data_IF_698022720368
#
_entry.id   IF_698022720368
#
_cell.length_a   1.000
_cell.length_b   1.000
_cell.length_c   1.000
_cell.angle_alpha   90.00
_cell.angle_beta   90.00
_cell.angle_gamma   90.00
#
_symmetry.space_group_name_H-M   'P 1'
#
loop_
_entity.id
_entity.type
_entity.pdbx_description
1 polymer ?
#
# COMPACT_ATOMS: atom_id res chain seq x y z
N UNK A 1 23.48 -43.33 45.27
CA UNK A 1 22.59 -43.11 44.49
C UNK A 1 21.92 -41.88 44.57
N UNK A 2 21.18 -41.47 44.30
CA UNK A 2 20.66 -39.84 44.41
C UNK A 2 19.36 -40.41 44.37
N UNK A 3 18.55 -40.00 45.27
CA UNK A 3 16.91 -40.96 45.61
C UNK A 3 16.23 -39.96 44.31
N UNK A 4 15.21 -40.63 44.08
CA UNK A 4 13.89 -40.02 42.90
C UNK A 4 13.67 -39.05 42.99
N UNK A 5 13.37 -39.07 44.77
CA UNK A 5 12.47 -37.62 44.61
C UNK A 5 13.52 -36.09 44.37
N UNK A 6 15.14 -36.84 44.39
CA UNK A 6 16.01 -35.18 43.90
C UNK A 6 15.62 -35.04 41.88
N UNK A 7 15.51 -36.21 41.27
CA UNK A 7 15.30 -36.33 40.29
C UNK A 7 13.82 -35.58 39.70
N UNK A 8 12.87 -35.53 40.68
CA UNK A 8 11.36 -35.13 40.09
C UNK A 8 11.69 -33.97 40.56
N UNK A 9 12.44 -33.14 41.58
CA UNK A 9 12.64 -31.98 41.68
C UNK A 9 13.27 -30.93 40.39
N UNK A 10 14.54 -31.45 40.15
CA UNK A 10 15.23 -30.94 39.19
C UNK A 10 13.97 -31.14 38.21
N UNK A 11 13.07 -31.76 37.21
CA UNK A 11 12.25 -31.58 35.92
C UNK A 11 11.55 -30.62 36.47
N UNK A 12 11.28 -30.43 37.69
CA UNK A 12 10.02 -29.49 38.00
C UNK A 12 10.41 -27.83 37.86
N UNK A 13 12.19 -27.99 38.16
CA UNK A 13 12.29 -26.73 38.03
C UNK A 13 13.32 -25.96 36.89
N UNK A 14 13.36 -27.09 36.02
CA UNK A 14 13.70 -27.26 34.65
C UNK A 14 12.25 -26.74 33.96
N UNK A 15 10.95 -27.37 34.25
CA UNK A 15 9.64 -26.84 33.67
C UNK A 15 9.44 -25.23 34.12
N UNK A 16 9.91 -24.67 35.11
CA UNK A 16 9.43 -23.62 35.73
C UNK A 16 10.85 -22.54 34.71
N UNK A 17 11.74 -23.02 35.16
CA UNK A 17 12.09 -21.78 33.92
C UNK A 17 12.53 -22.06 32.13
N UNK A 18 11.96 -23.18 32.16
CA UNK A 18 11.65 -22.77 30.89
C UNK A 18 10.07 -21.83 30.84
N UNK A 19 9.48 -22.23 31.33
CA UNK A 19 8.12 -21.53 31.31
C UNK A 19 8.71 -19.55 31.20
N UNK A 20 9.41 -19.52 31.95
CA UNK A 20 9.39 -18.24 32.31
C UNK A 20 10.39 -17.67 31.10
N UNK A 21 11.68 -18.62 30.34
CA UNK A 21 12.29 -18.21 29.17
C UNK A 21 11.17 -17.63 28.04
N UNK A 22 10.00 -18.68 27.69
CA UNK A 22 9.41 -18.73 26.71
C UNK A 22 8.37 -17.85 26.89
N UNK A 23 7.80 -17.10 28.08
CA UNK A 23 7.42 -15.85 28.62
C UNK A 23 7.80 -14.82 28.29
N UNK A 24 9.32 -14.83 28.94
CA UNK A 24 10.08 -13.36 28.47
C UNK A 24 10.51 -12.86 26.93
N UNK A 25 10.56 -14.45 26.43
CA UNK A 25 10.42 -14.70 24.40
C UNK A 25 9.92 -14.12 23.89
N UNK A 26 8.45 -14.18 24.49
CA UNK A 26 7.15 -13.71 23.95
C UNK A 26 6.77 -12.61 24.05
N UNK A 27 7.16 -11.91 25.33
CA UNK A 27 7.28 -10.13 25.62
C UNK A 27 8.21 -9.51 24.80
N UNK A 28 9.40 -9.85 24.63
CA UNK A 28 10.43 -9.26 23.99
C UNK A 28 9.91 -9.70 22.40
N UNK A 29 9.12 -10.02 21.85
CA UNK A 29 8.96 -11.28 20.50
C UNK A 29 7.55 -9.23 20.09
N UNK A 30 6.67 -9.30 21.23
CA UNK A 30 5.60 -8.55 21.03
C UNK A 30 5.91 -7.04 20.98
N UNK A 31 7.13 -6.53 21.86
CA UNK A 31 7.57 -5.55 22.53
C UNK A 31 8.28 -4.69 20.95
N UNK A 32 8.55 -5.93 20.41
CA UNK A 32 9.24 -5.42 18.66
C UNK A 32 8.20 -5.39 17.96
N UNK A 33 7.87 -5.82 18.02
CA UNK A 33 6.10 -5.65 16.94
C UNK A 33 5.58 -4.50 16.94
N UNK A 34 5.18 -4.26 18.25
CA UNK A 34 4.86 -2.99 18.35
C UNK A 34 5.66 -1.88 18.03
N UNK A 35 6.85 -1.84 18.39
CA UNK A 35 7.85 -0.83 17.76
C UNK A 35 8.36 -0.61 16.83
N UNK A 36 7.57 -1.09 16.13
CA UNK A 36 8.19 -1.49 14.43
C UNK A 36 6.83 -0.77 13.74
N UNK A 37 5.90 -1.40 14.60
CA UNK A 37 4.64 -0.51 13.88
C UNK A 37 4.25 0.28 14.79
N UNK A 38 4.60 1.17 15.61
CA UNK A 38 4.80 2.33 15.69
C UNK A 38 5.91 3.58 14.90
N UNK A 39 6.86 2.79 14.68
CA UNK A 39 7.66 3.51 13.56
C UNK A 39 6.83 3.29 12.12
N UNK A 40 6.29 2.77 11.87
CA UNK A 40 5.34 2.67 10.72
C UNK A 40 4.17 3.83 10.86
N UNK A 41 3.70 3.86 11.30
CA UNK A 41 2.89 4.64 11.68
C UNK A 41 2.95 6.34 12.04
N UNK A 42 4.18 6.36 12.32
CA UNK A 42 5.10 7.92 12.51
C UNK A 42 5.41 8.13 11.03
N UNK A 43 5.82 7.30 10.47
CA UNK A 43 6.35 7.62 9.06
C UNK A 43 5.09 7.92 8.07
N UNK A 44 3.73 7.70 8.29
CA UNK A 44 2.57 7.83 8.04
C UNK A 44 1.96 9.15 7.54
N UNK A 45 1.98 9.23 9.43
CA UNK A 45 1.42 10.73 9.64
C UNK A 45 2.43 12.25 9.19
N UNK A 46 3.37 11.68 8.40
CA UNK A 46 4.30 13.22 7.96
C UNK A 46 4.25 13.02 6.77
N UNK A 47 3.49 11.74 6.12
CA UNK A 47 3.65 11.78 4.59
C UNK A 47 2.06 12.08 4.03
N UNK A 48 1.77 12.98 4.40
CA UNK A 48 0.30 13.14 4.18
C UNK A 48 0.48 13.70 2.58
N UNK A 49 0.56 12.15 1.52
CA UNK A 49 -0.21 12.35 0.56
C UNK A 49 0.47 13.81 -0.29
N UNK A 50 1.47 13.28 -0.74
CA UNK A 50 1.62 13.86 -2.17
C UNK A 50 1.00 13.05 -3.00
N UNK A 51 0.06 13.54 -3.79
CA UNK A 51 -0.55 13.49 -5.24
C UNK A 51 0.44 13.06 -6.26
N UNK A 52 0.51 12.04 -7.03
CA UNK A 52 1.21 11.49 -8.30
C UNK A 52 1.04 13.30 -9.45
N UNK A 53 1.74 14.36 -8.80
CA UNK A 53 1.36 15.36 -9.68
C UNK A 53 2.20 14.63 -11.07
N UNK A 54 1.11 14.44 -12.25
CA UNK A 54 1.92 14.50 -13.51
C UNK A 54 2.48 15.64 -13.90
N UNK A 55 3.87 15.20 -13.65
CA UNK A 55 4.80 16.01 -13.82
C UNK A 55 5.04 15.86 -15.57
N UNK A 56 4.36 16.25 -16.25
CA UNK A 56 5.16 16.24 -17.53
C UNK A 56 5.20 17.47 -17.97
N UNK A 57 6.35 17.45 -17.13
CA UNK A 57 6.79 19.37 -17.61
C UNK A 57 8.34 18.89 -16.79
N UNK A 58 9.27 18.55 -17.44
CA UNK A 58 10.55 18.42 -17.21
C UNK A 58 11.30 20.19 -16.86
N UNK A 59 11.56 19.93 -15.70
CA UNK A 59 11.97 20.98 -15.46
C UNK A 59 13.12 21.64 -16.11
N UNK A 60 12.77 22.87 -17.01
CA UNK A 60 13.82 23.65 -17.70
C UNK A 60 14.51 24.45 -17.03
N UNK A 61 15.69 23.81 -16.05
CA UNK A 61 16.65 23.97 -15.38
C UNK A 61 17.84 24.37 -16.76
N UNK A 62 17.86 25.55 -17.04
CA UNK A 62 18.87 26.13 -17.90
C UNK A 62 19.81 26.53 -16.59
N UNK A 63 20.62 25.89 -16.02
CA UNK A 63 21.60 25.85 -15.08
C UNK A 63 22.54 26.54 -16.02
N UNK A 64 23.06 27.78 -16.58
CA UNK A 64 24.21 27.90 -16.99
C UNK A 64 25.29 26.94 -16.20
N UNK A 65 26.16 26.50 -16.72
CA UNK A 65 27.55 25.88 -15.83
C UNK A 65 26.93 24.03 -15.61
N UNK A 66 26.16 23.41 -15.27
CA UNK A 66 26.08 22.46 -14.84
C UNK A 66 26.53 21.51 -16.26
N UNK A 67 27.29 19.93 -15.83
CA UNK A 67 27.39 19.20 -16.68
C UNK A 67 26.29 17.85 -16.19
N UNK A 68 25.32 17.63 -17.43
CA UNK A 68 24.44 16.65 -17.21
C UNK A 68 25.18 15.11 -16.61
N UNK A 69 24.94 14.95 -15.30
CA UNK A 69 25.30 14.19 -14.46
C UNK A 69 23.97 12.61 -15.05
N UNK A 70 24.38 11.46 -15.18
CA UNK A 70 23.85 10.16 -15.85
C UNK A 70 22.75 10.40 -14.88
N UNK A 71 21.46 9.90 -15.41
CA UNK A 71 20.03 9.90 -14.54
C UNK A 71 20.58 8.51 -14.24
N UNK A 72 20.23 7.96 -12.71
CA UNK A 72 20.26 6.30 -12.69
C UNK A 72 18.82 6.76 -11.91
N UNK A 73 18.26 5.55 -12.12
CA UNK A 73 16.83 5.14 -11.94
C UNK A 73 16.85 3.99 -11.33
N UNK A 74 16.53 4.65 -9.97
CA UNK A 74 16.59 3.24 -8.42
C UNK A 74 15.89 2.15 -9.01
N UNK A 75 14.33 2.50 -9.77
CA UNK A 75 13.35 2.11 -9.68
C UNK A 75 13.07 1.11 -11.13
N UNK A 76 13.89 1.15 -12.13
CA UNK A 76 14.15 0.70 -12.64
C UNK A 76 13.61 2.37 -14.23
N UNK A 77 12.91 1.68 -15.46
CA UNK A 77 12.77 3.06 -16.15
C UNK A 77 11.23 2.36 -16.54
N UNK A 78 9.98 2.70 -16.59
CA UNK A 78 8.80 2.70 -17.28
C UNK A 78 9.09 2.73 -18.97
N UNK A 79 9.12 1.18 -19.33
CA UNK A 79 8.93 1.58 -20.77
C UNK A 79 7.41 1.63 -21.13
N UNK A 80 7.53 2.81 -21.74
CA UNK A 80 5.91 3.84 -21.88
C UNK A 80 5.62 2.92 -23.33
N UNK A 81 5.51 1.72 -23.11
CA UNK A 81 4.72 1.10 -24.26
C UNK A 81 2.75 1.18 -24.22
N UNK A 82 2.13 1.54 -23.10
CA UNK A 82 1.09 2.35 -23.41
C UNK A 82 0.87 3.98 -23.88
N UNK A 83 0.28 3.43 -25.81
CA UNK A 83 0.00 4.16 -26.52
C UNK A 83 -0.83 5.51 -25.29
N UNK A 84 -1.08 6.94 -25.71
CA UNK A 84 -1.87 7.75 -24.67
C UNK A 84 -3.31 7.11 -25.84
N UNK A 85 -4.15 6.44 -24.73
CA UNK A 85 -5.33 6.31 -25.09
C UNK A 85 -6.59 8.14 -25.78
N UNK A 86 -6.49 8.05 -26.77
CA UNK A 86 -7.35 9.09 -27.17
C UNK A 86 -8.13 9.54 -26.15
N UNK A 87 -8.64 10.08 -25.30
CA UNK A 87 -9.81 10.58 -24.48
C UNK A 87 -10.69 11.27 -25.72
N UNK A 88 -11.72 10.82 -25.86
CA UNK A 88 -13.06 10.72 -26.95
C UNK A 88 -13.79 11.33 -25.61
N UNK A 89 -14.58 12.82 -25.44
CA UNK A 89 -15.37 12.93 -24.88
C UNK A 89 -16.40 12.00 -24.94
N UNK A 90 -17.11 11.54 -23.56
CA UNK A 90 -18.60 10.77 -23.90
C UNK A 90 -19.60 11.78 -23.93
N UNK A 91 -20.73 11.29 -24.76
CA UNK A 91 -21.83 11.98 -24.48
C UNK A 91 -22.40 12.46 -23.61
N UNK A 92 -23.29 13.87 -23.75
CA UNK A 92 -23.86 14.12 -23.04
C UNK A 92 -24.89 13.46 -22.48
N UNK A 93 -24.81 12.93 -20.87
CA UNK A 93 -26.14 11.94 -20.82
C UNK A 93 -27.43 12.38 -19.88
N UNK A 94 -28.43 12.53 -19.85
CA UNK A 94 -29.03 13.00 -18.95
C UNK A 94 -29.59 12.88 -17.50
N UNK A 95 -28.77 11.58 -17.28
CA UNK A 95 -28.67 11.15 -16.02
C UNK A 95 -27.89 11.81 -15.18
N UNK A 96 -28.26 11.83 -13.88
CA UNK A 96 -27.71 12.90 -12.68
C UNK A 96 -26.67 11.76 -12.10
N UNK A 97 -25.47 11.65 -12.68
CA UNK A 97 -24.79 10.79 -12.38
C UNK A 97 -23.13 11.50 -12.57
N UNK A 98 -22.28 11.45 -11.80
CA UNK A 98 -21.22 11.98 -11.61
C UNK A 98 -19.87 10.88 -11.68
N UNK A 99 -18.99 11.00 -12.87
CA UNK A 99 -17.79 10.26 -13.14
C UNK A 99 -16.96 10.48 -11.92
N UNK A 100 -16.46 9.65 -10.74
CA UNK A 100 -15.52 9.85 -9.95
C UNK A 100 -14.07 9.59 -10.81
N UNK A 101 -14.14 8.28 -10.83
CA UNK A 101 -12.77 7.62 -11.68
C UNK A 101 -12.70 6.69 -12.17
N UNK A 102 -11.91 6.15 -13.19
CA UNK A 102 -11.81 4.91 -14.22
C UNK A 102 -10.68 4.38 -13.72
N UNK A 103 -10.73 2.50 -13.39
CA UNK A 103 -9.92 2.09 -13.25
C UNK A 103 -9.53 1.63 -15.10
N UNK A 104 -9.23 1.82 -15.65
CA UNK A 104 -9.02 1.06 -17.12
C UNK A 104 -7.52 -0.23 -17.38
N UNK A 105 -8.41 -0.65 -17.88
CA UNK A 105 -7.16 -2.30 -17.81
C UNK A 105 -7.41 -2.80 -19.67
N UNK A 106 -6.59 -3.42 -20.45
CA UNK A 106 -6.72 -4.22 -21.52
C UNK A 106 -7.75 -4.76 -21.64
N UNK A 107 -8.31 -5.63 -20.92
CA UNK A 107 -9.67 -6.64 -20.51
C UNK A 107 -10.89 -5.66 -19.98
N UNK A 108 -11.96 -6.01 -20.39
CA UNK A 108 -13.11 -5.36 -19.94
C UNK A 108 -13.31 -6.13 -18.91
N UNK A 109 -13.18 -7.28 -18.43
CA UNK A 109 -13.84 -7.84 -17.54
C UNK A 109 -13.30 -7.29 -15.93
N UNK A 110 -11.86 -6.64 -15.78
CA UNK A 110 -11.19 -6.39 -14.81
C UNK A 110 -11.40 -4.63 -14.79
N UNK A 111 -11.85 -3.86 -16.45
CA UNK A 111 -11.93 -2.71 -16.48
C UNK A 111 -13.50 -2.02 -14.88
N UNK A 112 -13.33 -0.92 -14.50
CA UNK A 112 -14.18 -0.59 -13.31
C UNK A 112 -14.20 0.86 -13.50
N UNK A 113 -15.69 0.99 -13.04
CA UNK A 113 -15.55 2.67 -13.19
C UNK A 113 -16.26 3.50 -11.44
N UNK A 114 -16.09 4.21 -11.34
CA UNK A 114 -16.65 4.84 -9.89
C UNK A 114 -17.59 5.85 -10.35
N UNK A 115 -18.65 5.84 -10.05
CA UNK A 115 -19.92 6.75 -9.94
C UNK A 115 -20.47 7.04 -8.62
N UNK A 116 -20.39 8.41 -8.56
CA UNK A 116 -21.21 9.13 -7.97
C UNK A 116 -22.92 9.02 -8.14
N UNK A 117 -24.22 8.76 -7.66
CA UNK A 117 -25.34 8.43 -8.27
C UNK A 117 -26.25 9.71 -6.71
N UNK A 118 -26.91 11.16 -7.34
CA UNK A 118 -27.46 12.05 -6.09
C UNK A 118 -27.06 12.46 -5.31
N UNK A 119 -25.39 12.61 -5.35
CA UNK A 119 -24.34 13.25 -4.77
C UNK A 119 -24.48 12.57 -2.94
N UNK A 120 -24.73 11.22 -2.91
CA UNK A 120 -24.33 11.06 -2.12
C UNK A 120 -24.05 9.31 -1.44
N UNK A 121 -24.43 8.31 -2.67
CA UNK A 121 -23.92 6.76 -3.42
C UNK A 121 -22.69 6.74 -4.24
N UNK A 122 -21.87 6.50 -3.67
CA UNK A 122 -20.48 5.98 -4.67
C UNK A 122 -20.36 4.91 -4.79
N UNK A 123 -20.66 4.26 -5.92
CA UNK A 123 -20.54 2.91 -6.45
C UNK A 123 -19.28 2.41 -7.07
N UNK A 124 -19.08 1.24 -7.09
CA UNK A 124 -17.99 0.92 -7.99
C UNK A 124 -18.78 -0.48 -9.46
N UNK A 125 -18.59 0.16 -10.53
CA UNK A 125 -19.10 -0.98 -11.69
C UNK A 125 -18.35 -1.15 -12.61
N UNK A 126 -18.65 -2.73 -13.15
CA UNK A 126 -18.57 -3.10 -14.31
C UNK A 126 -19.00 -3.25 -15.26
N UNK A 127 -18.15 -3.71 -16.64
CA UNK A 127 -18.88 -3.18 -17.80
C UNK A 127 -19.97 -4.55 -17.70
N UNK A 128 -21.51 -3.57 -18.17
CA UNK A 128 -22.32 -4.40 -18.23
C UNK A 128 -23.27 -4.76 -17.23
N UNK A 129 -22.85 -4.14 -15.74
CA UNK A 129 -23.61 -3.87 -14.87
C UNK A 129 -24.65 -2.93 -14.58
N UNK A 130 -25.99 -3.22 -14.05
CA UNK A 130 -27.00 -1.98 -14.37
C UNK A 130 -26.78 -1.16 -13.47
N UNK A 131 -27.18 0.29 -13.52
CA UNK A 131 -27.28 0.93 -12.51
C UNK A 131 -28.76 1.15 -11.94
N UNK A 132 -28.59 1.42 -10.67
CA UNK A 132 -29.81 1.42 -9.64
C UNK A 132 -30.69 2.83 -10.58
#
# INVERSE_FOLDING_TARGET
MPGKKAADKMTAMLRSTAIYLLALALLTWAGLDVYQRYQFYQVRINKQQTQPTESNKTPSLTAKNTKPVARQYLFGRQLSDTQPVVLTRAPATKLNLKLIGVIADSEDSVSKTIIQIDNNDVGVYSVGDKLP
#
